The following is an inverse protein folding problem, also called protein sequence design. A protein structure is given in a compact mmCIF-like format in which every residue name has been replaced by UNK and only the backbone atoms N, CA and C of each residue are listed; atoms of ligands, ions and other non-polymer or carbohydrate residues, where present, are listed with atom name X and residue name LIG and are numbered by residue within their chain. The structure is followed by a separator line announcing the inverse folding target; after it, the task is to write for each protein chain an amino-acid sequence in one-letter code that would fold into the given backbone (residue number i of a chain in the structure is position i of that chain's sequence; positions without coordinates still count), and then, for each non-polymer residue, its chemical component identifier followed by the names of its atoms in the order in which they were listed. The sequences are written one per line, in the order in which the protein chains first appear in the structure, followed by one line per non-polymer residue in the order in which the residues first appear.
data_IF_827401973992
#
_entry.id   IF_827401973992
#
_cell.length_a   1.000
_cell.length_b   1.000
_cell.length_c   1.000
_cell.angle_alpha   90.00
_cell.angle_beta   90.00
_cell.angle_gamma   90.00
#
_symmetry.space_group_name_H-M   'P 1'
#
loop_
_entity.id
_entity.type
_entity.pdbx_description
1 polymer ?
#
# COMPACT_ATOMS: atom_id res chain seq x y z
N UNK A 1 11.22 6.90 -18.52
CA UNK A 1 10.41 7.32 -16.89
C UNK A 1 11.27 6.53 -16.26
N UNK A 2 11.95 7.56 -15.07
CA UNK A 2 12.67 7.81 -14.17
C UNK A 2 12.45 6.45 -13.29
N UNK A 3 13.31 5.31 -13.05
CA UNK A 3 12.86 4.28 -11.83
C UNK A 3 13.04 4.77 -11.00
N UNK A 4 12.42 4.63 -9.75
CA UNK A 4 12.30 5.79 -7.97
C UNK A 4 14.11 4.83 -7.57
N UNK A 5 14.41 4.09 -8.05
CA UNK A 5 15.52 3.55 -7.47
C UNK A 5 16.75 4.04 -8.23
N UNK A 6 16.98 5.50 -8.74
CA UNK A 6 17.59 6.05 -9.43
C UNK A 6 17.88 7.63 -8.36
N UNK A 7 17.01 7.18 -7.06
CA UNK A 7 17.11 8.27 -6.57
C UNK A 7 18.05 7.81 -4.97
N UNK A 8 18.95 8.47 -4.82
CA UNK A 8 20.02 7.96 -3.91
C UNK A 8 20.37 7.62 -2.79
N UNK A 9 18.48 7.99 -2.15
CA UNK A 9 18.41 7.44 -0.79
C UNK A 9 17.51 5.69 -0.81
N UNK A 10 17.02 5.44 -2.36
CA UNK A 10 16.59 4.35 -2.66
C UNK A 10 17.10 3.61 -3.44
N UNK A 11 18.95 3.45 -3.52
CA UNK A 11 19.35 2.67 -4.16
C UNK A 11 19.95 1.50 -3.46
N UNK A 12 19.57 1.39 -2.37
CA UNK A 12 20.14 0.45 -1.35
C UNK A 12 18.97 -0.61 -1.04
N UNK A 13 17.33 -0.01 -1.78
CA UNK A 13 16.32 -0.92 -0.91
C UNK A 13 15.84 -1.74 -2.30
N UNK A 14 15.10 -2.80 -1.65
CA UNK A 14 14.10 -3.61 -3.17
C UNK A 14 13.05 -2.81 -2.82
N UNK A 15 12.54 -2.88 -3.78
CA UNK A 15 10.98 -2.41 -4.43
C UNK A 15 9.91 -3.63 -4.33
N UNK A 16 8.87 -3.77 -3.44
CA UNK A 16 7.89 -4.22 -3.68
C UNK A 16 6.80 -3.68 -4.11
N UNK A 17 6.20 -4.40 -5.27
CA UNK A 17 4.95 -3.58 -5.81
C UNK A 17 3.89 -4.15 -5.32
N UNK A 18 2.56 -3.40 -5.26
CA UNK A 18 0.97 -3.70 -5.77
C UNK A 18 0.76 -2.71 -6.50
N UNK A 19 0.21 -3.82 -7.61
CA UNK A 19 -0.27 -3.16 -9.12
C UNK A 19 -1.71 -3.55 -9.25
N UNK A 20 -2.84 -2.45 -9.46
CA UNK A 20 -3.73 -2.09 -9.67
C UNK A 20 -4.70 -3.47 -8.99
N UNK A 21 -4.05 -3.06 -7.71
CA UNK A 21 -5.11 -3.62 -6.57
C UNK A 21 -6.31 -3.32 -6.44
N UNK A 22 -7.18 -3.95 -7.03
CA UNK A 22 -8.81 -3.72 -7.15
C UNK A 22 -9.74 -4.13 -5.68
N UNK A 23 -10.25 -2.75 -5.53
CA UNK A 23 -11.43 -3.28 -4.52
C UNK A 23 -12.50 -2.35 -4.58
N UNK A 24 -13.92 -2.62 -3.89
CA UNK A 24 -15.07 -2.64 -4.03
C UNK A 24 -14.94 -1.50 -2.73
N UNK A 25 -14.96 -0.34 -2.08
CA UNK A 25 -15.55 0.30 -1.26
C UNK A 25 -16.38 1.61 -1.13
N UNK A 26 -17.03 1.40 0.09
CA UNK A 26 -17.80 3.32 0.11
C UNK A 26 -16.90 4.42 -0.04
N UNK A 27 -17.16 5.04 -0.95
CA UNK A 27 -15.89 6.09 -0.90
C UNK A 27 -16.66 7.57 -1.68
N UNK A 28 -16.67 8.25 -0.86
CA UNK A 28 -16.91 9.91 -1.74
C UNK A 28 -18.15 10.94 -0.57
N UNK A 29 -17.69 11.98 -1.20
CA UNK A 29 -18.23 13.11 -0.50
C UNK A 29 -19.87 13.33 -0.35
N UNK A 30 -20.50 12.97 -2.27
CA UNK A 30 -21.76 13.19 -2.28
C UNK A 30 -22.71 12.44 -2.11
N UNK A 31 -24.20 12.57 -1.27
CA UNK A 31 -25.01 11.63 -0.69
C UNK A 31 -25.48 10.18 -1.94
N UNK A 32 -24.91 10.46 -2.90
CA UNK A 32 -25.25 9.18 -4.16
C UNK A 32 -24.00 8.74 -4.34
N UNK A 33 -22.77 9.04 -3.74
CA UNK A 33 -21.82 7.74 -3.43
C UNK A 33 -21.90 7.27 -2.21
N UNK A 34 -22.73 7.64 -1.16
CA UNK A 34 -23.02 6.72 -0.30
C UNK A 34 -24.15 5.55 -0.52
N UNK A 35 -24.70 5.21 -1.71
CA UNK A 35 -25.63 4.38 -2.27
C UNK A 35 -25.09 3.05 -3.14
N UNK A 36 -23.89 3.18 -3.26
CA UNK A 36 -23.32 1.70 -3.51
C UNK A 36 -21.28 1.89 -3.79
N UNK A 37 -21.21 0.80 -3.50
CA UNK A 37 -19.51 0.49 -4.19
C UNK A 37 -19.44 0.96 -4.66
N UNK A 38 -18.18 1.87 -4.62
CA UNK A 38 -17.06 2.37 -6.32
C UNK A 38 -15.39 1.03 -5.83
N UNK A 39 -15.62 1.11 -7.60
CA UNK A 39 -14.37 0.06 -7.88
C UNK A 39 -13.28 1.49 -7.64
N UNK A 40 -12.08 0.74 -6.55
CA UNK A 40 -10.93 1.58 -7.04
C UNK A 40 -10.06 0.68 -7.12
N UNK A 41 -8.84 1.00 -8.02
CA UNK A 41 -7.93 1.05 -7.92
C UNK A 41 -6.52 1.36 -7.52
N UNK A 42 -5.67 0.39 -6.60
CA UNK A 42 -4.74 0.53 -5.30
C UNK A 42 -3.38 0.50 -5.87
N UNK A 43 -2.33 1.07 -6.40
CA UNK A 43 -1.22 0.90 -6.54
C UNK A 43 -0.25 1.64 -5.51
N UNK A 44 0.55 0.35 -4.83
CA UNK A 44 2.00 1.11 -3.74
C UNK A 44 2.97 0.35 -4.25
N UNK A 45 3.78 0.99 -4.25
CA UNK A 45 5.46 0.69 -3.90
C UNK A 45 6.04 1.45 -2.73
N UNK A 46 6.43 -0.07 -2.01
CA UNK A 46 6.98 -0.32 -0.83
C UNK A 46 9.21 -0.36 -0.93
N UNK A 47 9.58 0.60 -0.36
CA UNK A 47 10.81 0.16 -0.64
C UNK A 47 11.46 0.46 0.71
N UNK A 48 12.70 -0.96 0.55
CA UNK A 48 12.53 -1.72 1.83
C UNK A 48 14.00 -1.80 1.94
N UNK A 49 15.34 -1.82 2.79
CA UNK A 49 16.37 -1.74 2.95
C UNK A 49 16.91 -3.19 2.79
N UNK A 50 17.64 -2.93 1.63
CA UNK A 50 18.27 -4.76 1.28
C UNK A 50 19.14 -5.16 2.74
N UNK A 51 19.53 -3.86 3.35
CA UNK A 51 20.56 -4.63 4.67
C UNK A 51 19.89 -5.56 5.34
N UNK A 52 18.35 -5.39 5.32
CA UNK A 52 17.69 -6.03 6.49
C UNK A 52 16.31 -6.67 5.33
N UNK A 53 16.35 -6.73 4.60
CA UNK A 53 15.44 -7.87 4.04
C UNK A 53 15.72 -8.80 2.81
N UNK A 54 17.57 -9.13 3.39
CA UNK A 54 18.02 -9.78 2.28
C UNK A 54 17.86 -11.16 2.57
N UNK A 55 17.40 -12.06 2.54
CA UNK A 55 17.16 -13.43 3.02
C UNK A 55 18.35 -14.38 2.89
N UNK A 56 18.58 -15.17 3.66
CA UNK A 56 19.99 -16.11 3.64
C UNK A 56 19.75 -17.51 3.84
N UNK A 57 18.32 -18.02 4.26
CA UNK A 57 17.95 -19.17 4.26
C UNK A 57 16.37 -19.14 3.64
N UNK A 58 16.18 -18.51 2.94
CA UNK A 58 14.74 -18.62 2.23
C UNK A 58 13.38 -18.50 3.35
N UNK A 59 13.31 -17.56 4.31
CA UNK A 59 12.48 -17.90 5.20
C UNK A 59 12.11 -16.46 5.20
N UNK A 60 10.31 -16.47 5.24
CA UNK A 60 9.22 -15.20 5.49
C UNK A 60 10.41 -14.64 6.30
N UNK A 61 10.49 -14.70 7.53
CA UNK A 61 10.93 -13.88 8.44
C UNK A 61 11.81 -13.11 8.68
N UNK A 62 12.59 -13.13 7.17
CA UNK A 62 13.67 -12.61 6.89
C UNK A 62 13.66 -11.61 5.82
N UNK A 63 12.04 -11.47 5.41
CA UNK A 63 11.75 -10.21 4.23
C UNK A 63 10.61 -9.87 4.93
N UNK A 64 9.75 -8.31 4.66
CA UNK A 64 8.92 -8.10 4.19
C UNK A 64 8.27 -9.02 3.57
N UNK A 65 6.84 -9.34 4.00
CA UNK A 65 6.01 -9.56 3.45
C UNK A 65 4.89 -8.58 2.26
N UNK A 66 4.69 -9.27 0.95
CA UNK A 66 3.68 -8.80 0.40
C UNK A 66 2.27 -8.71 0.81
N UNK A 67 1.77 -9.63 1.50
CA UNK A 67 0.79 -9.49 1.84
C UNK A 67 -0.10 -8.35 2.93
N UNK A 68 1.05 -8.11 3.78
CA UNK A 68 1.42 -7.16 4.17
C UNK A 68 0.35 -6.25 3.64
N UNK A 69 0.59 -5.56 2.62
CA UNK A 69 0.26 -4.40 1.85
C UNK A 69 -1.32 -4.42 1.56
N UNK A 70 -1.84 -5.91 0.98
CA UNK A 70 -2.85 -6.30 0.95
C UNK A 70 -3.96 -5.64 2.03
N UNK A 71 -3.37 -6.73 3.37
CA UNK A 71 -3.80 -6.86 4.50
C UNK A 71 -3.94 -5.38 5.44
N UNK A 72 -2.89 -4.33 5.07
CA UNK A 72 -3.29 -3.07 5.79
C UNK A 72 -4.48 -2.04 4.86
N UNK A 73 -4.77 -2.58 3.56
CA UNK A 73 -5.70 -1.68 2.72
C UNK A 73 -6.70 -2.42 3.18
N UNK A 74 -6.73 -3.59 3.18
CA UNK A 74 -8.04 -4.00 3.80
C UNK A 74 -8.45 -3.57 5.65
N UNK A 75 -7.88 -3.29 6.12
CA UNK A 75 -7.79 -3.05 7.26
C UNK A 75 -8.49 -1.48 7.18
N UNK A 76 -7.98 -0.66 6.40
CA UNK A 76 -8.14 0.58 6.43
C UNK A 76 -9.73 0.43 5.55
N UNK A 77 -9.65 0.14 5.03
CA UNK A 77 -11.39 0.37 4.19
C UNK A 77 -12.59 -0.61 5.25
N UNK A 78 -11.92 -1.59 6.02
CA UNK A 78 -13.04 -1.74 7.16
C UNK A 78 -13.14 -1.23 8.31
N UNK A 79 -12.85 0.23 8.40
CA UNK A 79 -12.69 0.86 9.29
C UNK A 79 -14.15 2.15 8.73
N UNK A 80 -14.95 1.85 7.95
CA UNK A 80 -15.72 2.57 7.50
C UNK A 80 -15.92 3.23 6.21
N UNK A 81 -16.86 4.06 6.09
CA UNK A 81 -17.28 5.02 4.77
C UNK A 81 -15.36 5.88 4.71
N UNK A 82 -14.94 6.15 3.94
CA UNK A 82 -13.80 6.79 2.87
C UNK A 82 -14.49 8.13 2.67
N UNK A 83 -14.13 9.54 3.03
CA UNK A 83 -14.89 10.68 1.99
C UNK A 83 -14.19 10.92 1.13
N UNK A 84 -13.01 10.87 0.90
CA UNK A 84 -11.50 11.62 -0.05
C UNK A 84 -10.47 10.52 0.15
N UNK A 85 -10.11 10.07 -0.85
CA UNK A 85 -8.88 9.35 -1.42
C UNK A 85 -7.72 9.90 -1.03
N UNK A 86 -7.78 11.31 -1.02
CA UNK A 86 -6.55 11.84 -0.33
C UNK A 86 -6.34 11.01 1.29
N UNK A 87 -7.44 10.88 2.08
CA UNK A 87 -7.51 10.51 3.37
C UNK A 87 -6.99 9.32 3.23
N UNK A 88 -7.48 8.02 2.21
CA UNK A 88 -7.66 6.84 1.67
C UNK A 88 -5.80 6.44 1.92
N UNK A 89 -5.45 7.45 1.01
CA UNK A 89 -3.92 7.32 0.71
C UNK A 89 -2.79 7.79 2.13
N UNK A 90 -3.16 8.59 2.58
CA UNK A 90 -2.38 9.12 3.64
C UNK A 90 -2.75 7.96 4.91
N UNK A 91 -3.55 7.36 4.97
CA UNK A 91 -3.78 6.68 6.24
C UNK A 91 -3.31 5.04 5.65
N UNK A 92 -3.32 4.88 5.05
CA UNK A 92 -2.32 3.69 4.03
C UNK A 92 -1.08 3.63 4.36
N UNK A 93 -0.62 4.75 3.47
CA UNK A 93 0.69 5.65 3.83
C UNK A 93 1.20 5.25 5.00
N UNK A 94 0.48 5.76 6.07
CA UNK A 94 0.99 5.88 6.84
C UNK A 94 1.40 4.52 7.88
N UNK A 95 -0.22 3.98 7.79
CA UNK A 95 -0.08 2.63 8.48
C UNK A 95 1.45 1.76 8.04
N UNK A 96 1.60 1.50 6.56
CA UNK A 96 2.74 1.19 6.36
C UNK A 96 4.10 1.70 6.47
N UNK A 97 3.92 2.58 6.76
CA UNK A 97 5.39 3.26 7.43
C UNK A 97 5.70 3.21 8.69
N UNK A 98 5.36 2.88 9.40
CA UNK A 98 4.85 2.54 11.18
C UNK A 98 5.58 1.16 11.09
N UNK A 99 6.12 0.29 10.29
CA UNK A 99 6.17 -0.63 10.09
C UNK A 99 7.91 -0.89 10.50
#
# INVERSE_FOLDING_TARGET
MFSALSHPALRACRRLFLQNYEVNINIGVHEFEKRGEQRVLINVDLFIPLAMSTPQQDKLDEVVDYDFMRSVIAARIARGHIHLQETLCDDVARIMLEH
#
